data_IF_069839928396
#
_entry.id   IF_069839928396
#
_cell.length_a   1.000
_cell.length_b   1.000
_cell.length_c   1.000
_cell.angle_alpha   90.00
_cell.angle_beta   90.00
_cell.angle_gamma   90.00
#
_symmetry.space_group_name_H-M   'P 1'
#
loop_
_entity.id
_entity.type
_entity.pdbx_description
1 polymer ?
#
# COMPACT_ATOMS: atom_id res chain seq x y z
N UNK A 1 18.40 -14.49 6.26
CA UNK A 1 16.93 -14.37 5.90
C UNK A 1 16.23 -15.65 5.62
N UNK A 2 14.95 -15.58 6.59
CA UNK A 2 14.43 -17.05 6.28
C UNK A 2 13.68 -17.19 5.31
N UNK A 3 13.07 -18.20 4.56
CA UNK A 3 12.41 -18.65 3.30
C UNK A 3 11.06 -17.88 3.25
N UNK A 4 10.59 -17.50 4.75
CA UNK A 4 9.34 -16.62 4.76
C UNK A 4 9.50 -15.66 4.51
N UNK A 5 10.65 -14.60 4.80
CA UNK A 5 11.52 -13.49 4.81
C UNK A 5 11.18 -13.22 3.34
N UNK A 6 12.13 -13.94 2.30
CA UNK A 6 12.24 -13.80 0.86
C UNK A 6 10.82 -14.06 0.26
N UNK A 7 9.95 -14.96 0.27
CA UNK A 7 8.31 -15.05 -0.34
C UNK A 7 7.61 -13.79 0.25
N UNK A 8 7.99 -12.90 1.51
CA UNK A 8 7.13 -11.98 1.55
C UNK A 8 8.18 -10.96 0.72
N UNK A 9 8.95 -10.40 0.85
CA UNK A 9 10.23 -9.78 -0.47
C UNK A 9 9.54 -10.17 -1.60
N UNK A 10 9.44 -11.10 -1.94
CA UNK A 10 8.67 -11.15 -3.55
C UNK A 10 7.31 -10.98 -3.92
N UNK A 11 6.59 -11.48 -2.99
CA UNK A 11 5.30 -10.15 -2.87
C UNK A 11 5.14 -9.22 -2.63
N UNK A 12 5.78 -8.48 -1.76
CA UNK A 12 5.68 -6.90 -2.00
C UNK A 12 6.21 -6.83 -3.49
N UNK A 13 7.08 -7.50 -4.05
CA UNK A 13 7.46 -6.74 -5.63
C UNK A 13 6.38 -7.05 -6.70
N UNK A 14 6.09 -8.04 -6.30
CA UNK A 14 4.80 -9.29 -7.53
C UNK A 14 3.34 -8.11 -7.05
N UNK A 15 3.34 -7.61 -5.96
CA UNK A 15 2.17 -6.70 -5.60
C UNK A 15 1.80 -5.08 -6.10
N UNK A 16 3.33 -4.77 -5.78
CA UNK A 16 3.65 -3.18 -6.85
C UNK A 16 3.49 -3.99 -8.48
N UNK A 17 4.03 -4.97 -9.14
CA UNK A 17 4.18 -4.86 -10.43
C UNK A 17 2.39 -5.31 -11.11
N UNK A 18 1.79 -5.73 -10.00
CA UNK A 18 0.21 -6.10 -10.49
C UNK A 18 -0.21 -4.96 -10.49
N UNK A 19 -0.45 -4.03 -9.83
CA UNK A 19 -1.30 -2.66 -9.35
C UNK A 19 -0.78 -2.09 -11.02
N UNK A 20 0.43 -1.72 -10.81
CA UNK A 20 0.80 -0.70 -12.24
C UNK A 20 0.15 -0.52 -13.27
N UNK A 21 -0.40 -1.60 -14.25
CA UNK A 21 -1.17 -1.71 -14.97
C UNK A 21 -2.49 -1.30 -15.08
N UNK A 22 -2.96 -1.41 -13.84
CA UNK A 22 -4.57 -1.56 -13.04
C UNK A 22 -4.56 -0.46 -12.28
N UNK A 23 -3.90 0.51 -12.03
CA UNK A 23 -3.49 2.12 -11.85
C UNK A 23 -3.73 2.92 -12.90
N UNK A 24 -2.88 2.74 -14.01
CA UNK A 24 -2.64 3.75 -15.33
C UNK A 24 -4.13 3.20 -15.90
N UNK A 25 -4.57 1.97 -16.21
CA UNK A 25 -6.24 1.87 -16.44
C UNK A 25 -7.07 2.48 -15.84
N UNK A 26 -7.16 3.05 -14.62
CA UNK A 26 -8.03 3.51 -13.63
C UNK A 26 -7.88 4.97 -13.92
N UNK A 27 -6.43 5.58 -13.41
CA UNK A 27 -5.98 6.90 -13.58
C UNK A 27 -6.79 7.31 -15.22
N UNK A 28 -6.81 6.15 -16.44
CA UNK A 28 -7.02 6.91 -17.71
C UNK A 28 -8.18 7.28 -17.82
N UNK A 29 -9.33 6.26 -17.05
CA UNK A 29 -10.88 5.87 -16.67
C UNK A 29 -11.00 7.49 -16.03
N UNK A 30 -10.54 7.61 -15.21
CA UNK A 30 -10.40 8.94 -14.63
C UNK A 30 -10.46 10.10 -14.93
N UNK A 31 -9.95 9.91 -16.04
CA UNK A 31 -9.05 11.16 -16.80
C UNK A 31 -8.05 11.89 -16.24
N UNK A 32 -6.78 11.63 -15.46
CA UNK A 32 -6.06 11.98 -14.96
C UNK A 32 -4.50 11.37 -15.21
N UNK A 33 -3.94 11.88 -14.31
CA UNK A 33 -2.21 11.45 -14.24
C UNK A 33 -2.65 10.83 -13.29
N UNK A 34 -1.34 9.45 -12.88
CA UNK A 34 -1.77 8.88 -11.91
C UNK A 34 -1.23 9.38 -10.62
N UNK A 35 -0.12 10.63 -10.43
CA UNK A 35 0.18 10.69 -9.35
C UNK A 35 -0.55 11.95 -8.82
N UNK A 36 -1.68 12.20 -9.66
CA UNK A 36 -2.90 13.13 -8.94
C UNK A 36 -4.18 12.34 -8.18
N UNK A 37 -3.99 11.35 -8.69
CA UNK A 37 -5.75 10.05 -8.51
C UNK A 37 -5.24 10.05 -6.83
N UNK A 38 -4.37 9.82 -6.28
CA UNK A 38 -4.76 10.39 -4.66
C UNK A 38 -4.76 11.79 -3.85
N UNK A 39 -4.48 12.63 -4.57
CA UNK A 39 -4.84 14.46 -3.77
C UNK A 39 -6.17 14.10 -4.53
N UNK A 40 -6.45 13.64 -5.60
CA UNK A 40 -8.22 14.02 -6.05
C UNK A 40 -9.43 12.92 -5.06
N UNK A 41 -9.06 12.02 -4.95
CA UNK A 41 -9.46 11.43 -3.87
C UNK A 41 -9.72 11.94 -2.69
N UNK A 42 -8.34 12.49 -1.88
CA UNK A 42 -8.34 12.88 -0.65
C UNK A 42 -9.06 14.20 -0.54
N UNK A 43 -9.03 14.90 -1.32
CA UNK A 43 -9.51 16.33 -1.94
C UNK A 43 -11.20 16.44 -2.05
N UNK A 44 -11.72 14.83 -2.33
CA UNK A 44 -13.11 14.27 -2.23
C UNK A 44 -13.77 14.89 -3.56
N UNK A 45 -13.29 14.85 -4.41
CA UNK A 45 -13.27 15.69 -5.87
C UNK A 45 -13.71 14.38 -6.76
N UNK A 46 -13.88 12.78 -6.82
CA UNK A 46 -14.60 12.26 -7.84
C UNK A 46 -15.51 11.26 -6.72
N UNK A 47 -16.08 10.32 -7.28
CA UNK A 47 -17.12 9.29 -7.12
C UNK A 47 -16.14 8.08 -5.97
N UNK A 48 -16.18 7.36 -5.07
CA UNK A 48 -15.57 6.77 -4.39
C UNK A 48 -15.61 5.20 -4.50
N UNK A 49 -16.38 4.68 -5.78
CA UNK A 49 -16.27 3.70 -6.33
C UNK A 49 -17.19 3.52 -7.52
N UNK A 50 -16.10 2.18 -8.17
CA UNK A 50 -17.06 2.36 -9.38
C UNK A 50 -16.26 0.94 -10.33
N UNK A 51 -16.22 1.01 -11.44
CA UNK A 51 -15.79 -0.46 -12.41
C UNK A 51 -15.30 0.14 -13.59
N UNK A 52 -14.11 -0.63 -14.09
CA UNK A 52 -13.74 -0.58 -15.14
C UNK A 52 -12.71 -1.77 -15.72
N UNK A 53 -12.17 -2.07 -17.01
CA UNK A 53 -12.09 -2.95 -17.80
C UNK A 53 -12.91 -4.03 -18.22
N UNK A 54 -14.33 -3.24 -18.45
CA UNK A 54 -15.59 -3.86 -18.84
C UNK A 54 -16.31 -4.55 -17.83
N UNK A 55 -15.85 -3.98 -16.54
CA UNK A 55 -16.67 -4.48 -15.42
C UNK A 55 -15.99 -5.84 -14.20
N UNK A 56 -14.67 -6.21 -15.33
CA UNK A 56 -14.13 -7.52 -14.58
C UNK A 56 -13.42 -7.01 -13.31
N UNK A 57 -12.91 -5.53 -13.53
CA UNK A 57 -12.58 -5.07 -11.77
C UNK A 57 -13.37 -3.92 -11.58
N UNK A 58 -13.49 -3.64 -10.14
CA UNK A 58 -14.09 -2.69 -9.30
C UNK A 58 -12.88 -2.12 -8.06
N UNK A 59 -13.58 -0.77 -8.46
CA UNK A 59 -12.19 -0.07 -7.53
C UNK A 59 -13.48 0.64 -6.30
N UNK A 60 -12.38 0.70 -4.88
CA UNK A 60 -13.19 1.00 -3.76
C UNK A 60 -12.13 2.60 -3.22
N UNK A 61 -12.16 3.47 -3.35
CA UNK A 61 -10.97 4.61 -2.44
C UNK A 61 -11.71 4.19 -1.19
N UNK A 62 -10.88 4.74 -0.16
CA UNK A 62 -11.23 4.61 1.56
C UNK A 62 -9.92 5.30 1.83
N UNK A 63 -10.21 5.93 3.24
CA UNK A 63 -8.93 6.50 3.75
C UNK A 63 -7.74 7.28 2.50
N UNK A 64 -6.28 6.79 3.06
CA UNK A 64 -5.73 6.88 1.52
C UNK A 64 -5.58 5.83 0.71
N UNK A 65 -6.00 4.86 0.82
CA UNK A 65 -6.04 3.83 -0.32
C UNK A 65 -6.96 3.46 -1.41
N UNK A 66 -6.84 2.54 -1.86
CA UNK A 66 -8.20 2.24 -2.88
C UNK A 66 -7.95 0.54 -3.36
N UNK A 67 -8.69 -0.28 -2.89
CA UNK A 67 -9.15 -1.58 -3.39
C UNK A 67 -9.61 -1.82 -4.71
N UNK A 68 -8.86 -2.81 -5.00
CA UNK A 68 -9.07 -3.30 -6.36
C UNK A 68 -9.61 -4.88 -6.14
N UNK A 69 -10.84 -5.01 -6.92
CA UNK A 69 -11.27 -6.51 -6.91
C UNK A 69 -11.18 -7.16 -8.38
N UNK A 70 -10.51 -7.88 -8.41
CA UNK A 70 -11.48 -9.02 -9.54
C UNK A 70 -12.82 -9.32 -9.32
N UNK A 71 -13.65 -8.89 -10.15
CA UNK A 71 -14.78 -9.61 -9.93
C UNK A 71 -15.15 -10.69 -10.29
N UNK A 72 -14.64 -11.33 -11.11
CA UNK A 72 -15.05 -13.41 -11.88
C UNK A 72 -14.17 -14.06 -10.55
N UNK A 73 -12.70 -13.90 -10.34
CA UNK A 73 -12.19 -15.06 -9.75
C UNK A 73 -11.60 -14.42 -8.10
N UNK A 74 -12.35 -13.39 -7.63
CA UNK A 74 -11.47 -12.47 -6.33
C UNK A 74 -10.50 -12.16 -5.94
N UNK A 75 -9.47 -11.87 -7.13
CA UNK A 75 -8.25 -11.75 -7.08
C UNK A 75 -8.48 -10.24 -6.23
N UNK A 76 -7.49 -9.58 -5.31
CA UNK A 76 -7.56 -8.45 -4.53
C UNK A 76 -6.07 -7.95 -4.67
N UNK A 77 -6.12 -6.31 -4.88
CA UNK A 77 -4.81 -5.66 -4.64
C UNK A 77 -5.56 -4.25 -4.04
N UNK A 78 -4.64 -3.86 -3.14
CA UNK A 78 -5.07 -2.93 -2.38
C UNK A 78 -3.80 -1.72 -3.17
N UNK A 79 -4.16 -0.37 -3.71
CA UNK A 79 -3.05 0.63 -3.62
C UNK A 79 -3.26 1.21 -2.37
N UNK A 80 -1.74 1.20 -1.82
CA UNK A 80 -1.22 1.96 -0.78
C UNK A 80 -0.62 3.46 -1.61
N UNK A 81 -0.97 4.43 -1.71
CA UNK A 81 -0.61 5.72 -2.06
C UNK A 81 0.24 5.98 -1.11
N UNK A 82 1.83 6.49 -1.44
CA UNK A 82 2.62 7.34 -0.96
C UNK A 82 2.92 8.68 -1.07
N UNK A 83 3.70 9.45 -0.31
CA UNK A 83 4.03 11.32 -1.16
C UNK A 83 4.11 11.09 -2.46
N UNK A 84 3.26 12.08 -2.39
CA UNK A 84 3.47 12.86 -4.55
C UNK A 84 3.01 11.67 -4.96
N UNK A 85 2.00 11.23 -4.08
CA UNK A 85 1.13 10.46 -5.21
C UNK A 85 1.71 8.90 -5.99
N UNK A 86 2.39 8.73 -5.46
CA UNK A 86 3.43 7.60 -6.09
C UNK A 86 2.62 6.07 -5.53
N UNK A 87 2.47 5.65 -6.35
CA UNK A 87 1.91 4.07 -6.17
C UNK A 87 2.20 2.82 -6.35
N UNK A 88 3.83 2.69 -6.26
CA UNK A 88 5.10 1.70 -5.87
C UNK A 88 5.15 1.37 -3.97
N UNK A 89 4.02 2.42 -3.38
CA UNK A 89 4.39 1.95 -1.90
C UNK A 89 3.58 1.12 -1.26
N UNK A 90 3.65 0.24 -0.37
CA UNK A 90 3.12 -1.03 0.44
C UNK A 90 2.72 -0.87 1.96
N UNK A 91 1.72 -1.12 2.30
CA UNK A 91 1.80 -1.87 3.51
C UNK A 91 1.94 -3.41 4.32
N UNK A 92 1.79 -3.77 5.24
CA UNK A 92 2.08 -5.14 5.15
C UNK A 92 1.05 -5.90 5.32
N UNK A 93 -0.33 -5.12 5.67
CA UNK A 93 -1.42 -5.27 5.18
C UNK A 93 -1.99 -5.47 3.93
N UNK A 94 -1.40 -4.55 2.78
CA UNK A 94 -2.05 -4.60 1.61
C UNK A 94 -0.91 -5.59 1.32
N UNK A 95 0.31 -6.25 1.44
CA UNK A 95 0.84 -7.33 0.88
C UNK A 95 0.17 -8.72 1.49
N UNK A 96 -0.05 -8.90 2.66
CA UNK A 96 -0.95 -9.91 3.15
C UNK A 96 -2.22 -9.95 2.03
N UNK A 97 -3.23 -9.01 1.99
CA UNK A 97 -4.25 -9.05 1.46
C UNK A 97 -4.48 -9.59 -0.09
N UNK A 98 -3.41 -9.21 -0.68
CA UNK A 98 -2.30 -9.79 -1.95
C UNK A 98 -2.47 -10.80 -1.98
N UNK A 99 -1.61 -11.60 -1.10
CA UNK A 99 -0.82 -13.28 -0.86
C UNK A 99 -2.37 -14.16 -0.45
N UNK A 100 -3.00 -13.74 0.23
CA UNK A 100 -4.44 -14.35 0.45
C UNK A 100 -5.18 -14.53 -0.52
N UNK A 101 -4.74 -13.50 -1.29
CA UNK A 101 -6.32 -13.43 -2.53
C UNK A 101 -5.04 -13.88 -3.85
N UNK A 102 -4.01 -14.42 -3.91
CA UNK A 102 -3.58 -14.29 -5.41
C UNK A 102 -3.44 -15.87 -6.12
N UNK A 103 -4.01 -16.58 -6.99
CA UNK A 103 -3.50 -17.30 -7.67
C UNK A 103 -3.56 -16.92 -9.26
N UNK A 104 -3.40 -18.13 -10.06
CA UNK A 104 -3.45 -17.94 -11.44
C UNK A 104 -4.22 -17.17 -12.05
N UNK A 105 -3.88 -15.93 -13.10
CA UNK A 105 -2.03 -16.28 -13.74
C UNK A 105 -1.04 -15.59 -12.73
N UNK A 106 -1.56 -15.07 -11.31
CA UNK A 106 -0.71 -14.45 -10.60
C UNK A 106 0.35 -15.74 -9.76
N UNK A 107 1.55 -15.26 -9.07
CA UNK A 107 2.28 -16.25 -8.23
C UNK A 107 1.54 -16.95 -7.24
N UNK A 108 1.79 -17.93 -6.73
CA UNK A 108 1.14 -19.18 -5.41
C UNK A 108 2.21 -18.72 -4.44
N UNK A 109 1.82 -18.27 -3.62
CA UNK A 109 2.56 -18.20 -1.79
C UNK A 109 2.30 -18.86 -1.20
N UNK A 110 2.30 -20.88 -1.17
CA UNK A 110 1.17 -21.54 -0.74
C UNK A 110 1.41 -21.79 0.66
N UNK A 111 3.11 -21.65 0.87
CA UNK A 111 3.52 -21.73 2.58
C UNK A 111 3.93 -20.78 3.39
N UNK A 112 3.85 -19.16 2.59
CA UNK A 112 3.32 -17.87 2.80
C UNK A 112 1.73 -17.74 3.50
N UNK A 113 0.99 -18.21 2.24
CA UNK A 113 -0.50 -18.15 2.92
C UNK A 113 -0.68 -18.94 4.16
N UNK A 114 -0.56 -19.82 4.43
CA UNK A 114 -0.70 -21.26 5.29
C UNK A 114 0.20 -20.21 6.40
N UNK A 115 1.22 -19.84 6.50
CA UNK A 115 1.72 -19.15 7.91
C UNK A 115 1.07 -17.65 8.34
N UNK A 116 0.48 -16.95 7.05
CA UNK A 116 -0.22 -15.54 7.39
C UNK A 116 -1.70 -15.80 7.79
N UNK A 117 -2.54 -16.91 7.24
CA UNK A 117 -3.60 -17.14 7.78
C UNK A 117 -4.17 -17.37 9.40
N UNK A 118 -5.03 -16.69 9.07
CA UNK A 118 -5.86 -16.71 10.60
C UNK A 118 -6.82 -18.11 11.11
N UNK A 119 -7.33 -18.72 9.76
CA UNK A 119 -7.85 -19.61 9.34
C UNK A 119 -7.61 -20.81 8.74
N UNK A 120 -8.52 -21.83 8.59
CA UNK A 120 -7.72 -22.45 8.08
C UNK A 120 -8.36 -22.35 5.93
N UNK A 121 -7.99 -22.60 4.59
CA UNK A 121 -8.91 -22.37 3.13
C UNK A 121 -10.39 -22.73 3.32
N UNK A 122 -11.20 -21.63 2.67
CA UNK A 122 -10.92 -20.79 1.64
C UNK A 122 -10.27 -19.37 1.81
N UNK A 123 -9.36 -19.09 1.55
CA UNK A 123 -8.93 -17.71 1.73
C UNK A 123 -9.63 -16.43 1.10
N UNK A 124 -9.70 -15.37 1.66
CA UNK A 124 -10.26 -13.98 1.40
C UNK A 124 -9.06 -12.57 1.74
N UNK A 125 -9.34 -11.72 1.27
CA UNK A 125 -8.73 -10.71 1.29
C UNK A 125 -8.63 -10.42 2.60
N UNK A 126 -9.22 -10.56 4.00
CA UNK A 126 -9.72 -10.26 5.58
C UNK A 126 -8.71 -11.51 6.12
N UNK A 127 -8.26 -12.98 5.26
CA UNK A 127 -8.13 -14.21 5.89
C UNK A 127 -6.80 -13.84 7.07
N UNK A 128 -5.87 -12.93 6.63
CA UNK A 128 -4.28 -13.04 7.27
C UNK A 128 -4.53 -12.18 8.21
N UNK A 129 -3.48 -12.57 8.91
CA UNK A 129 -2.96 -12.11 10.11
C UNK A 129 -2.62 -10.77 10.18
N UNK A 130 -3.21 -9.69 10.45
CA UNK A 130 -1.71 -8.40 10.51
C UNK A 130 -0.60 -8.23 11.33
N UNK A 131 -0.14 -9.22 12.96
CA UNK A 131 0.48 -9.28 13.09
C UNK A 131 1.41 -10.11 12.43
N UNK A 132 1.35 -11.07 11.99
CA UNK A 132 2.33 -11.92 11.16
C UNK A 132 3.18 -11.71 10.00
N UNK A 133 1.99 -10.49 9.69
CA UNK A 133 2.51 -9.57 7.77
C UNK A 133 3.62 -8.38 8.67
N UNK A 134 3.02 -7.85 9.62
CA UNK A 134 3.57 -7.35 10.35
C UNK A 134 4.91 -7.48 10.51
N UNK A 135 5.33 -8.51 11.52
CA UNK A 135 6.66 -9.45 11.83
C UNK A 135 7.61 -9.08 9.92
N UNK A 136 6.95 -9.64 9.92
CA UNK A 136 7.96 -10.13 8.02
C UNK A 136 8.22 -8.72 7.87
N UNK A 137 7.29 -7.91 7.94
CA UNK A 137 7.82 -6.54 7.42
C UNK A 137 8.73 -5.60 7.80
N UNK A 138 8.69 -5.83 9.47
CA UNK A 138 9.80 -5.70 10.32
C UNK A 138 10.99 -6.27 10.45
N UNK A 139 11.10 -7.63 10.01
CA UNK A 139 12.27 -8.55 9.47
C UNK A 139 13.14 -7.77 8.05
N UNK A 140 12.19 -7.32 6.79
CA UNK A 140 12.58 -6.77 6.38
C UNK A 140 13.24 -5.65 6.32
N UNK A 141 12.19 -4.54 6.71
CA UNK A 141 13.53 -3.17 7.31
C UNK A 141 14.44 -3.61 7.78
N UNK A 142 14.41 -4.22 9.26
CA UNK A 142 15.88 -4.92 10.07
C UNK A 142 16.62 -5.15 8.81
N UNK A 143 16.45 -5.54 7.80
CA UNK A 143 17.41 -5.97 6.76
C UNK A 143 17.97 -5.25 5.68
N UNK A 144 16.87 -4.09 6.05
CA UNK A 144 17.36 -2.79 4.50
C UNK A 144 16.76 -3.46 3.48
N UNK A 145 16.24 -4.15 3.12
CA UNK A 145 15.20 -4.67 2.36
C UNK A 145 14.24 -3.84 1.64
N UNK A 146 13.68 -3.08 2.57
CA UNK A 146 12.05 -2.19 2.65
C UNK A 146 12.53 -0.77 3.05
N UNK A 147 11.96 0.26 3.21
CA UNK A 147 12.47 0.94 3.89
C UNK A 147 10.78 2.10 4.03
N UNK A 148 11.00 3.40 5.00
CA UNK A 148 9.81 4.10 4.60
C UNK A 148 9.59 5.13 3.08
N UNK A 149 8.54 5.15 2.77
CA UNK A 149 8.69 6.58 1.31
C UNK A 149 9.32 7.53 1.48
N UNK A 150 8.92 8.36 2.33
CA UNK A 150 9.66 9.63 2.46
C UNK A 150 10.50 9.93 4.11
N UNK A 151 11.59 9.42 4.40
CA UNK A 151 11.96 9.46 5.61
C UNK A 151 12.40 11.27 5.87
N UNK A 152 12.14 12.18 5.13
CA UNK A 152 12.87 13.69 4.82
C UNK A 152 11.23 14.31 6.03
N UNK A 153 9.84 13.45 4.86
CA UNK A 153 8.84 13.83 5.37
C UNK A 153 8.25 13.52 6.91
N UNK A 154 8.98 12.19 7.23
CA UNK A 154 8.66 11.81 8.43
C UNK A 154 9.65 12.46 9.78
N UNK A 155 10.44 12.81 8.96
CA UNK A 155 11.76 13.90 10.25
C UNK A 155 11.00 15.43 10.08
N UNK A 156 10.30 15.76 9.12
CA UNK A 156 9.22 17.23 8.97
C UNK A 156 8.60 17.09 9.90
N UNK A 157 7.54 16.13 10.01
CA UNK A 157 6.52 15.71 10.33
C UNK A 157 6.90 15.60 12.04
N UNK A 158 7.69 15.27 12.26
CA UNK A 158 8.19 14.96 14.41
C UNK A 158 8.97 16.18 14.27
N UNK A 159 9.82 17.01 13.52
CA UNK A 159 10.41 18.39 13.95
C UNK A 159 9.03 19.33 14.40
N UNK A 160 7.98 18.94 13.49
CA UNK A 160 6.43 19.80 13.62
C UNK A 160 5.40 19.86 14.50
N UNK A 161 5.69 18.59 15.38
CA UNK A 161 4.87 17.88 16.33
C UNK A 161 5.04 18.75 17.81
N UNK A 162 3.68 19.00 18.11
CA UNK A 162 4.00 19.50 19.55
C UNK A 162 2.51 19.08 20.23
N UNK A 163 2.93 18.77 21.21
CA UNK A 163 1.40 18.16 22.00
C UNK A 163 0.41 19.71 22.45
N UNK A 164 -0.43 19.38 22.18
CA UNK A 164 -1.89 20.35 22.59
C UNK A 164 -1.60 20.64 24.26
N UNK A 165 -2.47 21.69 24.45
CA UNK A 165 -3.18 21.69 25.93
C UNK A 165 -3.72 20.21 26.53
N UNK A 166 -3.81 19.41 25.99
CA UNK A 166 -4.59 17.91 26.24
C UNK A 166 -3.81 16.82 26.00
N UNK A 167 -2.24 17.28 25.76
CA UNK A 167 -0.89 16.43 25.94
C UNK A 167 -1.26 15.92 24.13
N UNK A 168 -2.28 16.12 23.25
CA UNK A 168 -2.04 15.12 22.25
C UNK A 168 -1.16 15.91 20.80
N UNK A 169 -0.46 14.68 20.58
CA UNK A 169 0.23 14.80 19.28
C UNK A 169 -1.07 16.10 18.19
N UNK A 170 -0.23 17.33 17.80
CA UNK A 170 -0.73 18.41 17.03
C UNK A 170 0.27 18.27 16.12
N UNK A 171 0.28 18.10 14.88
CA UNK A 171 1.55 18.58 13.40
C UNK A 171 1.11 19.79 13.09
N UNK A 172 2.10 21.15 13.41
CA UNK A 172 1.65 22.26 12.95
C UNK A 172 3.04 23.04 11.83
N UNK A 173 2.96 22.69 10.24
CA UNK A 173 3.58 23.02 9.82
C UNK A 173 3.80 24.61 9.33
N UNK A 174 4.93 24.74 9.03
CA UNK A 174 5.14 26.63 8.80
C UNK A 174 4.16 27.44 7.59
N UNK A 175 3.81 28.38 8.07
CA UNK A 175 3.34 28.89 6.91
C UNK A 175 3.77 28.85 5.55
N UNK A 176 3.18 28.95 4.57
CA UNK A 176 3.22 28.94 3.09
C UNK A 176 4.02 27.38 2.52
N UNK A 177 3.75 26.39 3.84
CA UNK A 177 4.09 25.20 3.25
C UNK A 177 2.39 24.67 2.11
N UNK A 178 3.07 24.00 1.76
CA UNK A 178 2.03 23.27 0.61
C UNK A 178 0.87 22.74 1.03
N UNK A 179 -0.70 22.42 1.09
CA UNK A 179 -1.73 21.89 1.57
C UNK A 179 -1.27 20.75 1.11
N UNK A 180 -0.94 19.94 0.34
CA UNK A 180 -0.67 18.59 0.08
C UNK A 180 0.61 18.30 0.79
N UNK A 181 0.81 18.88 1.42
CA UNK A 181 2.20 18.19 2.16
C UNK A 181 1.72 17.70 3.38
N UNK A 182 0.36 17.94 4.13
CA UNK A 182 -0.51 16.87 5.24
C UNK A 182 -0.51 15.90 4.92
N UNK A 183 -0.92 15.57 3.44
CA UNK A 183 -1.43 14.36 3.13
C UNK A 183 -0.42 13.52 2.76
N UNK A 184 0.63 14.27 1.94
CA UNK A 184 2.16 13.45 1.78
C UNK A 184 2.83 12.80 3.37
N UNK A 185 2.79 13.91 4.28
CA UNK A 185 3.09 13.24 5.54
C UNK A 185 2.16 11.98 6.27
N UNK A 186 0.83 11.82 5.73
CA UNK A 186 -0.24 11.18 6.45
C UNK A 186 0.23 10.02 5.59
N UNK A 187 1.09 9.78 4.65
CA UNK A 187 1.84 8.52 4.14
C UNK A 187 3.02 8.34 3.70
N UNK A 188 3.81 9.19 4.33
CA UNK A 188 5.34 9.10 4.33
C UNK A 188 6.10 7.75 5.02
N UNK A 189 4.95 6.98 6.12
CA UNK A 189 5.34 5.63 6.63
C UNK A 189 5.33 4.46 5.89
N UNK A 190 4.37 4.27 4.99
CA UNK A 190 4.35 3.48 3.53
C UNK A 190 5.62 3.12 3.49
N UNK A 191 5.79 1.63 3.17
CA UNK A 191 6.29 1.21 3.06
C UNK A 191 7.11 1.11 1.22
N UNK A 192 8.68 1.23 0.51
CA UNK A 192 9.12 1.11 -0.75
C UNK A 192 10.16 -0.08 -0.38
N UNK A 193 10.21 -0.12 -1.69
CA UNK A 193 11.41 -1.62 -1.92
C UNK A 193 12.86 -0.76 -1.86
N UNK A 194 13.97 -0.97 -1.19
CA UNK A 194 15.15 -0.47 -1.09
C UNK A 194 15.79 -0.72 -2.22
N UNK A 195 16.62 -0.17 -2.68
CA UNK A 195 17.73 -0.57 -3.51
C UNK A 195 18.22 -1.75 -3.66
N UNK A 196 18.61 -2.16 -2.16
CA UNK A 196 19.38 -3.42 -1.88
C UNK A 196 18.33 -4.28 -1.85
N UNK A 197 16.69 -4.15 -1.85
CA UNK A 197 15.93 -5.17 -1.79
C UNK A 197 15.93 -5.67 -3.48
N UNK A 198 15.93 -4.53 -4.38
CA UNK A 198 15.48 -4.73 -6.31
C UNK A 198 16.91 -5.29 -6.61
N UNK A 199 18.12 -5.20 -5.56
CA UNK A 199 19.34 -6.22 -6.01
C UNK A 199 19.16 -7.74 -5.69
N UNK A 200 18.00 -8.21 -4.88
CA UNK A 200 17.76 -9.51 -4.14
C UNK A 200 16.54 -10.11 -5.25
N UNK A 201 15.84 -9.21 -6.00
CA UNK A 201 15.10 -10.24 -6.83
C UNK A 201 15.69 -10.01 -8.41
#
# INVERSE_FOLDING_TARGET
MEDLDLQFLIACHASIARRRPLIADLAALLKVRTEEMFYLWAERRWKQRGSFRGGEWTYFFHGYECDLRHAPDGRFLRIDFGPHGNTDTFTSWGVAQFVMTSKSPWPEFSDLKAHLANHPPPYEEHSASLERAGLLCDHLEAAGLIESADRELLALAERHTTLNDEGLPTLRLPPGTPDRTYLDISVAQRKVISDAGEKWM
#
